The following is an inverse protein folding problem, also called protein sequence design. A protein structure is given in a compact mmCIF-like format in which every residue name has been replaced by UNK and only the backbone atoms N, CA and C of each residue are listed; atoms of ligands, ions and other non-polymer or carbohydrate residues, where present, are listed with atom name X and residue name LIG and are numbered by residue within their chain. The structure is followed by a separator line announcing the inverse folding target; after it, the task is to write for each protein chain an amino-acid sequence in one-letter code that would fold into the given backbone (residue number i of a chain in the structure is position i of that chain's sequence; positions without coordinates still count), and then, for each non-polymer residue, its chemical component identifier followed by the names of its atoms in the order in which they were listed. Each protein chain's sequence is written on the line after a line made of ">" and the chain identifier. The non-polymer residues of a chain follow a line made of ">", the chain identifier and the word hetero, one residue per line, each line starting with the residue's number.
data_IF_561798738671
#
_entry.id   IF_561798738671
#
_cell.length_a   1.000
_cell.length_b   1.000
_cell.length_c   1.000
_cell.angle_alpha   90.00
_cell.angle_beta   90.00
_cell.angle_gamma   90.00
#
_symmetry.space_group_name_H-M   'P 1'
#
loop_
_entity.id
_entity.type
_entity.pdbx_description
1 polymer ?
#
# COMPACT_ATOMS: atom_id res chain seq x y z
N UNK A 1 -2.28 -1.12 -14.34
CA UNK A 1 -3.03 -1.07 -13.28
C UNK A 1 -4.63 -0.20 -13.29
N UNK A 2 -5.67 -0.78 -13.30
CA UNK A 2 -6.75 0.13 -12.90
C UNK A 2 -6.77 1.74 -12.90
N UNK A 3 -7.46 2.40 -13.90
CA UNK A 3 -7.46 3.85 -13.39
C UNK A 3 -8.74 4.05 -12.46
N UNK A 4 -9.52 3.04 -12.33
CA UNK A 4 -10.45 2.79 -11.23
C UNK A 4 -10.22 3.55 -9.72
N UNK A 5 -9.08 2.43 -9.92
CA UNK A 5 -8.39 2.53 -8.12
C UNK A 5 -7.85 3.68 -7.82
N UNK A 6 -7.00 4.25 -8.73
CA UNK A 6 -6.33 5.48 -8.27
C UNK A 6 -7.76 6.51 -8.49
N UNK A 7 -8.40 6.82 -9.41
CA UNK A 7 -9.64 7.32 -9.47
C UNK A 7 -10.12 7.74 -8.17
N UNK A 8 -10.66 6.87 -7.77
CA UNK A 8 -11.65 6.69 -6.09
C UNK A 8 -10.75 7.00 -5.08
N UNK A 9 -9.11 6.36 -5.12
CA UNK A 9 -8.85 7.10 -4.04
C UNK A 9 -8.62 8.06 -3.81
N UNK A 10 -7.95 8.86 -5.05
CA UNK A 10 -8.18 10.67 -5.49
C UNK A 10 -9.53 11.44 -5.20
N UNK A 11 -10.22 10.56 -5.14
CA UNK A 11 -11.63 10.92 -4.95
C UNK A 11 -11.83 11.23 -3.60
N UNK A 12 -11.95 9.97 -3.03
CA UNK A 12 -11.88 9.74 -1.40
C UNK A 12 -11.04 10.53 -0.82
N UNK A 13 -9.69 11.19 -0.87
CA UNK A 13 -8.84 11.75 -0.39
C UNK A 13 -9.22 13.23 -0.66
N UNK A 14 -10.08 13.71 -1.64
CA UNK A 14 -10.71 15.37 -1.91
C UNK A 14 -11.70 15.67 -0.81
N UNK A 15 -12.39 14.40 -1.03
CA UNK A 15 -13.24 14.30 0.50
C UNK A 15 -13.01 14.92 1.70
N UNK A 16 -11.65 14.16 2.05
CA UNK A 16 -11.35 14.07 3.42
C UNK A 16 -11.48 13.17 3.66
N UNK A 17 -11.73 11.79 3.05
CA UNK A 17 -11.92 10.70 3.75
C UNK A 17 -10.60 9.43 4.01
N UNK A 18 -10.92 8.80 4.67
CA UNK A 18 -9.74 7.63 4.65
C UNK A 18 -9.92 6.41 3.45
N UNK A 19 -8.64 6.17 3.19
CA UNK A 19 -9.05 4.44 2.57
C UNK A 19 -8.01 3.33 2.94
N UNK A 20 -8.39 2.29 3.36
CA UNK A 20 -7.45 1.52 3.08
C UNK A 20 -8.00 0.04 2.90
N UNK A 21 -6.27 -0.02 2.14
CA UNK A 21 -6.33 -0.99 1.00
C UNK A 21 -5.75 -2.36 1.28
N UNK A 22 -6.25 -3.32 1.29
CA UNK A 22 -5.63 -4.47 2.30
C UNK A 22 -5.11 -5.33 0.57
N UNK A 23 -4.11 -6.05 0.30
CA UNK A 23 -3.74 -6.70 -0.71
C UNK A 23 -2.92 -7.93 -0.37
N UNK A 24 -2.78 -8.55 -0.82
CA UNK A 24 -1.72 -10.03 -0.67
C UNK A 24 -0.21 -9.78 -1.11
N UNK A 25 -0.48 -9.13 -2.00
CA UNK A 25 1.00 -8.34 -2.73
C UNK A 25 0.81 -6.72 -3.82
N UNK A 26 1.69 -5.81 -3.45
CA UNK A 26 1.99 -5.31 -4.71
C UNK A 26 3.00 -4.69 -4.78
N UNK A 27 3.51 -4.98 -6.50
CA UNK A 27 4.35 -4.09 -6.59
C UNK A 27 5.02 -2.74 -6.26
N UNK A 28 6.22 -2.48 -6.29
CA UNK A 28 6.57 -0.93 -5.84
C UNK A 28 6.03 0.20 -6.40
N UNK A 29 6.13 0.02 -8.09
CA UNK A 29 5.16 0.93 -9.00
C UNK A 29 3.64 0.79 -8.42
N UNK A 30 3.17 -0.17 -8.34
CA UNK A 30 1.97 0.07 -7.83
C UNK A 30 1.48 0.50 -6.90
N UNK A 31 2.32 0.77 -5.60
CA UNK A 31 2.04 1.50 -4.45
C UNK A 31 2.38 2.93 -4.93
N UNK A 32 3.28 3.50 -5.83
CA UNK A 32 3.66 4.50 -5.90
C UNK A 32 2.50 5.46 -6.63
N UNK A 33 1.85 4.61 -7.85
CA UNK A 33 0.58 4.83 -8.04
C UNK A 33 -0.58 5.51 -7.02
N UNK A 34 -0.93 4.34 -6.30
CA UNK A 34 -1.56 4.50 -5.43
C UNK A 34 -1.50 5.66 -4.00
N UNK A 35 -0.22 5.93 -3.46
CA UNK A 35 -0.23 7.17 -2.71
C UNK A 35 -0.10 8.25 -3.18
N UNK A 36 1.02 8.35 -5.04
CA UNK A 36 0.46 9.73 -5.63
C UNK A 36 -0.84 9.98 -5.99
N UNK A 37 -2.16 8.93 -6.34
CA UNK A 37 -3.38 9.06 -6.40
C UNK A 37 -4.24 10.06 -5.16
N UNK A 38 -3.83 9.59 -3.80
CA UNK A 38 -3.75 10.18 -2.36
C UNK A 38 -3.64 11.42 -2.32
N UNK A 39 -2.15 11.40 -2.57
CA UNK A 39 -1.31 12.73 -2.81
C UNK A 39 -2.39 14.04 -3.70
N UNK A 40 -2.23 13.54 -4.73
CA UNK A 40 -3.55 14.81 -5.71
C UNK A 40 -4.69 14.33 -4.93
N UNK A 41 -5.20 14.49 -4.18
CA UNK A 41 -6.94 14.15 -3.68
C UNK A 41 -6.57 15.13 -2.46
N UNK A 42 -5.59 14.90 -1.82
CA UNK A 42 -5.36 15.12 -0.62
C UNK A 42 -4.25 16.12 -0.02
N UNK A 43 -4.45 17.37 -2.03
CA UNK A 43 -3.13 18.21 -1.81
C UNK A 43 -1.95 18.30 -0.92
N UNK A 44 -1.45 17.06 -1.43
CA UNK A 44 -0.16 16.52 -0.46
C UNK A 44 0.87 16.11 -1.65
N UNK A 45 2.05 15.95 -0.98
CA UNK A 45 3.54 16.16 -1.72
C UNK A 45 4.44 14.59 -1.02
N UNK A 46 3.73 13.22 -0.96
CA UNK A 46 3.87 11.76 -0.39
C UNK A 46 3.83 11.26 -1.29
N UNK A 47 5.21 10.51 -0.73
CA UNK A 47 5.74 9.76 -1.71
C UNK A 47 5.50 7.97 -0.85
N UNK A 48 5.25 7.26 -1.96
CA UNK A 48 5.26 5.97 -1.25
C UNK A 48 6.94 5.12 -0.94
N UNK A 49 6.55 4.43 0.33
CA UNK A 49 8.09 4.27 0.66
C UNK A 49 8.56 3.12 -0.23
N UNK A 50 9.87 3.03 -0.37
CA UNK A 50 10.24 1.94 -1.27
C UNK A 50 10.29 0.91 -0.39
N UNK A 51 9.47 -0.24 -0.87
CA UNK A 51 9.55 -1.90 -0.05
C UNK A 51 10.47 -3.00 -0.93
N UNK A 52 11.17 -3.68 -0.53
CA UNK A 52 11.73 -5.28 -0.68
C UNK A 52 10.95 -6.13 -0.29
N UNK A 53 11.02 -7.29 -1.23
CA UNK A 53 10.19 -7.94 -0.97
C UNK A 53 10.09 -9.05 0.08
N UNK A 54 11.35 -9.10 1.24
CA UNK A 54 11.40 -9.49 2.59
C UNK A 54 10.51 -8.57 3.10
N UNK A 55 10.77 -7.41 2.93
CA UNK A 55 9.37 -6.30 4.23
C UNK A 55 8.02 -7.18 4.53
N UNK A 56 7.39 -7.76 3.68
CA UNK A 56 5.68 -8.39 3.32
C UNK A 56 6.02 -9.31 4.97
N UNK A 57 4.66 -9.41 5.90
CA UNK A 57 4.18 -8.46 5.43
C UNK A 57 3.91 -6.94 6.33
N UNK A 58 3.86 -5.84 4.93
CA UNK A 58 3.71 -4.14 5.31
C UNK A 58 2.72 -3.40 5.67
N UNK A 59 2.62 -2.64 6.70
CA UNK A 59 1.65 -1.06 6.48
C UNK A 59 2.52 -0.34 5.90
N UNK A 60 1.78 0.67 5.23
CA UNK A 60 1.81 1.60 4.62
C UNK A 60 0.49 2.73 4.99
N UNK A 61 0.76 3.60 5.87
CA UNK A 61 0.42 4.55 6.85
C UNK A 61 0.53 6.08 5.89
N UNK A 62 -0.65 6.43 4.73
CA UNK A 62 -0.41 8.24 4.48
C UNK A 62 -1.28 8.94 4.55
N UNK A 63 -0.77 10.07 5.22
CA UNK A 63 -1.75 11.34 5.88
C UNK A 63 -1.06 12.54 5.09
N UNK A 64 -1.68 13.79 5.08
CA UNK A 64 -1.21 15.03 4.23
C UNK A 64 0.23 15.58 4.83
N UNK A 65 0.50 14.96 6.12
CA UNK A 65 2.03 15.17 6.40
C UNK A 65 2.61 14.62 6.29
N UNK A 66 2.52 13.28 6.89
CA UNK A 66 3.95 12.15 6.99
C UNK A 66 3.24 10.80 6.61
N UNK A 67 4.38 10.16 6.13
CA UNK A 67 4.80 8.42 5.76
C UNK A 67 4.64 8.00 7.00
N UNK A 68 4.13 6.93 7.06
CA UNK A 68 4.53 5.89 8.50
C UNK A 68 4.20 5.05 7.69
N UNK A 69 5.31 3.95 7.97
CA UNK A 69 5.53 2.81 7.31
C UNK A 69 6.47 2.01 7.96
N UNK A 70 5.61 0.89 8.32
CA UNK A 70 6.28 -0.35 9.15
C UNK A 70 6.31 -1.61 9.19
N UNK A 71 6.90 -2.58 9.52
CA UNK A 71 6.97 -4.11 9.17
C UNK A 71 5.26 -4.59 10.42
N UNK A 72 4.50 -5.35 9.73
CA UNK A 72 3.24 -5.45 10.54
C UNK A 72 3.79 -7.81 10.85
N UNK A 73 4.24 -7.34 12.18
CA UNK A 73 4.28 -9.36 13.19
C UNK A 73 3.28 -10.51 12.58
N UNK A 74 3.49 -10.72 11.94
CA UNK A 74 2.36 -12.14 11.60
C UNK A 74 2.33 -12.90 12.56
N UNK A 75 1.05 -13.10 13.21
CA UNK A 75 0.73 -13.62 14.65
C UNK A 75 0.77 -15.04 14.35
N UNK A 76 1.86 -16.01 15.54
CA UNK A 76 2.14 -17.18 15.42
C UNK A 76 0.86 -18.44 14.81
N UNK A 77 0.11 -18.15 15.24
CA UNK A 77 -0.85 -19.10 14.79
C UNK A 77 -1.69 -18.88 13.77
N UNK A 78 -0.81 -17.89 12.36
CA UNK A 78 -1.48 -17.93 11.15
C UNK A 78 0.14 -18.01 10.26
N UNK A 79 0.85 -18.03 10.93
CA UNK A 79 2.42 -18.24 10.44
C UNK A 79 2.36 -19.35 9.51
N UNK A 80 2.14 -19.11 8.40
CA UNK A 80 2.13 -19.74 6.97
C UNK A 80 3.58 -19.52 6.29
N UNK A 81 4.75 -20.28 6.40
CA UNK A 81 5.88 -20.55 5.30
C UNK A 81 5.15 -20.71 3.89
N UNK A 82 5.42 -19.71 3.09
CA UNK A 82 4.89 -19.39 1.73
C UNK A 82 6.19 -20.63 1.10
N UNK A 83 5.47 -22.35 1.17
CA UNK A 83 6.89 -23.23 0.51
C UNK A 83 6.66 -22.56 -1.08
N UNK A 84 7.94 -22.56 -1.82
CA UNK A 84 7.16 -22.51 -3.23
C UNK A 84 7.18 -23.76 -3.85
N UNK A 85 5.84 -23.89 -4.27
CA UNK A 85 5.64 -24.63 -5.06
C UNK A 85 6.82 -25.09 -6.81
N UNK A 86 7.28 -25.91 -6.05
CA UNK A 86 8.11 -26.57 -6.92
C UNK A 86 7.08 -27.04 -8.22
N UNK A 87 7.02 -26.17 -8.99
CA UNK A 87 6.73 -26.33 -10.55
C UNK A 87 7.30 -27.38 -11.45
N UNK A 88 6.45 -28.78 -11.66
CA UNK A 88 6.66 -29.51 -12.44
C UNK A 88 7.34 -29.52 -14.13
#
# INVERSE_FOLDING_TARGET
>A
MSCILEGLIERQARGGNSVILLSATLSQQQRDKLVAAFARGAEGQQEAPFLEKEDYPWLTHVTKSDVNSHRVATRKDVERKRERGLAP
#
